data_IF_210358178338
#
_entry.id   IF_210358178338
#
_cell.length_a   1.000
_cell.length_b   1.000
_cell.length_c   1.000
_cell.angle_alpha   90.00
_cell.angle_beta   90.00
_cell.angle_gamma   90.00
#
_symmetry.space_group_name_H-M   'P 1'
#
loop_
_entity.id
_entity.type
_entity.pdbx_description
1 polymer ?
#
# COMPACT_ATOMS: atom_id res chain seq x y z
N UNK A 1 1.29 10.12 -6.97
CA UNK A 1 2.13 9.26 -7.47
C UNK A 1 1.60 8.23 -6.80
N UNK A 2 1.25 7.12 -7.67
CA UNK A 2 0.80 5.88 -7.23
C UNK A 2 2.10 4.61 -6.94
N UNK A 3 2.43 4.62 -5.53
CA UNK A 3 3.62 3.97 -5.27
C UNK A 3 3.07 2.33 -4.23
N UNK A 4 4.25 1.00 -4.78
CA UNK A 4 4.16 0.05 -3.80
C UNK A 4 5.32 -0.29 -3.69
N UNK A 5 5.78 -1.28 -2.60
CA UNK A 5 7.47 -2.27 -2.35
C UNK A 5 6.98 -3.80 -1.95
N UNK A 6 8.53 -3.88 -2.27
CA UNK A 6 8.56 -4.89 -2.35
C UNK A 6 9.64 -5.80 -2.35
N UNK A 7 9.42 -6.93 -1.19
CA UNK A 7 11.13 -7.79 -0.94
C UNK A 7 11.41 -9.17 -1.69
N UNK A 8 12.45 -9.63 -1.46
CA UNK A 8 12.77 -10.70 -2.07
C UNK A 8 12.04 -12.00 -1.72
N UNK A 9 11.09 -11.65 -0.55
CA UNK A 9 9.87 -12.70 -0.36
C UNK A 9 8.83 -12.71 -0.62
N UNK A 10 7.87 -11.28 -1.45
CA UNK A 10 7.02 -11.19 -2.67
C UNK A 10 7.50 -10.39 -3.62
N UNK A 11 8.76 -10.58 -4.50
CA UNK A 11 8.80 -9.95 -5.79
C UNK A 11 8.20 -10.70 -6.84
N UNK A 12 7.77 -11.61 -6.48
CA UNK A 12 7.18 -12.68 -7.55
C UNK A 12 5.56 -11.72 -8.04
N UNK A 13 5.12 -11.29 -7.27
CA UNK A 13 3.71 -10.32 -7.49
C UNK A 13 4.23 -9.33 -7.87
N UNK A 14 5.55 -8.50 -8.37
CA UNK A 14 5.56 -7.34 -8.81
C UNK A 14 4.96 -6.75 -10.46
N UNK A 15 5.42 -8.18 -11.30
CA UNK A 15 5.02 -8.24 -12.40
C UNK A 15 3.56 -8.16 -12.79
N UNK A 16 3.23 -8.99 -12.00
CA UNK A 16 1.33 -8.63 -11.98
C UNK A 16 0.67 -6.99 -11.12
N UNK A 17 0.83 -6.78 -10.78
CA UNK A 17 1.21 -5.38 -10.08
C UNK A 17 1.11 -4.70 -10.74
N UNK A 18 2.22 -4.60 -11.37
CA UNK A 18 2.80 -3.37 -12.32
C UNK A 18 2.04 -3.46 -14.07
N UNK A 19 1.61 -4.36 -14.26
CA UNK A 19 0.68 -4.59 -14.97
C UNK A 19 -0.54 -4.02 -14.87
N UNK A 20 -1.42 -4.21 -13.16
CA UNK A 20 -2.29 -3.52 -13.16
C UNK A 20 -2.40 -2.65 -13.53
N UNK A 21 -1.51 -1.46 -12.66
CA UNK A 21 -0.98 -0.21 -12.80
C UNK A 21 -1.03 0.44 -13.60
N UNK A 22 -0.15 -0.13 -14.33
CA UNK A 22 0.14 0.72 -15.56
C UNK A 22 -1.18 0.83 -16.55
N UNK A 23 -2.13 -0.69 -16.67
CA UNK A 23 -3.31 -0.66 -17.42
C UNK A 23 -4.65 0.20 -16.82
N UNK A 24 -4.52 0.72 -15.55
CA UNK A 24 -5.33 1.38 -15.02
C UNK A 24 -5.15 3.23 -14.65
N UNK A 25 -3.95 3.11 -13.98
CA UNK A 25 -3.18 4.80 -13.72
C UNK A 25 -2.96 5.13 -15.25
N UNK A 26 -3.25 6.64 -15.48
CA UNK A 26 -2.81 7.06 -16.59
C UNK A 26 -2.05 8.25 -16.13
N UNK A 27 -2.16 9.30 -15.58
CA UNK A 27 -1.84 10.77 -15.23
C UNK A 27 -1.10 10.71 -14.35
N UNK A 28 -1.09 9.47 -13.57
CA UNK A 28 0.40 9.33 -11.92
C UNK A 28 1.12 8.60 -12.55
N UNK A 29 2.27 9.34 -11.72
CA UNK A 29 3.48 8.35 -12.05
C UNK A 29 3.31 6.96 -11.24
N UNK A 30 3.88 6.23 -11.50
CA UNK A 30 3.94 4.37 -10.79
C UNK A 30 5.34 4.81 -10.42
N UNK A 31 5.12 4.30 -9.05
CA UNK A 31 6.24 3.94 -8.55
C UNK A 31 6.69 2.81 -8.01
N UNK A 32 7.99 2.18 -7.64
CA UNK A 32 8.63 1.25 -6.74
C UNK A 32 9.06 1.20 -5.93
N UNK A 33 8.90 1.45 -4.55
CA UNK A 33 9.97 1.30 -3.47
C UNK A 33 10.78 -0.54 -3.07
N UNK A 34 12.08 -0.23 -3.52
CA UNK A 34 13.19 -1.74 -3.08
C UNK A 34 13.31 -1.70 -1.99
N UNK A 35 12.71 -2.71 -1.42
CA UNK A 35 12.85 -3.27 -0.22
C UNK A 35 13.36 -4.37 -0.03
N UNK A 36 14.44 -4.37 -1.09
CA UNK A 36 15.37 -6.11 -0.88
C UNK A 36 15.16 -6.97 -2.11
N UNK A 37 15.00 -6.66 -3.13
CA UNK A 37 14.07 -7.49 -4.48
C UNK A 37 15.84 -7.77 -4.88
N UNK A 38 15.32 -8.89 -5.95
CA UNK A 38 16.79 -9.20 -6.00
C UNK A 38 17.20 -8.83 -7.90
N UNK A 39 18.44 -8.54 -7.80
CA UNK A 39 19.10 -8.01 -8.90
C UNK A 39 18.16 -8.04 -10.06
N UNK A 40 18.05 -9.79 -10.19
CA UNK A 40 17.40 -9.67 -11.70
C UNK A 40 15.89 -9.66 -11.84
N UNK A 41 15.04 -9.06 -10.77
CA UNK A 41 13.68 -8.64 -10.16
C UNK A 41 14.11 -6.98 -10.91
N UNK A 42 14.92 -6.14 -10.34
CA UNK A 42 15.20 -5.11 -10.53
C UNK A 42 15.40 -4.71 -12.14
N UNK A 43 16.13 -5.72 -12.82
CA UNK A 43 16.23 -5.47 -14.25
C UNK A 43 15.18 -5.99 -15.06
N UNK A 44 14.18 -7.16 -14.60
CA UNK A 44 13.23 -6.95 -14.99
C UNK A 44 12.11 -5.55 -15.27
N UNK A 45 12.03 -4.71 -13.88
CA UNK A 45 11.20 -3.59 -13.78
C UNK A 45 11.95 -2.07 -14.84
N UNK A 46 12.84 -2.28 -14.70
CA UNK A 46 13.92 -1.17 -15.53
C UNK A 46 13.62 -1.68 -17.40
N UNK A 47 13.72 -3.42 -17.70
CA UNK A 47 13.54 -3.55 -18.61
C UNK A 47 11.90 -3.44 -19.75
N UNK A 48 10.85 -3.82 -18.57
CA UNK A 48 9.97 -4.16 -19.11
C UNK A 48 8.99 -2.75 -18.49
N UNK A 49 9.19 -2.30 -17.84
CA UNK A 49 8.14 -0.89 -17.07
C UNK A 49 9.43 0.02 -16.79
N UNK A 50 9.82 0.79 -18.30
CA UNK A 50 11.23 2.21 -18.37
C UNK A 50 10.43 2.92 -17.70
N UNK A 51 8.91 3.21 -17.77
CA UNK A 51 8.50 4.44 -17.03
C UNK A 51 7.59 4.53 -15.66
N UNK A 52 8.57 3.96 -15.21
CA UNK A 52 8.25 3.43 -13.55
C UNK A 52 9.22 3.91 -13.01
N UNK A 53 9.01 4.34 -11.37
CA UNK A 53 10.19 4.81 -11.08
C UNK A 53 10.45 3.74 -10.08
N UNK A 54 12.06 3.51 -9.94
CA UNK A 54 12.43 2.86 -9.18
C UNK A 54 13.72 3.41 -7.88
N UNK A 55 12.90 2.76 -6.31
CA UNK A 55 13.86 3.47 -5.43
C UNK A 55 15.37 2.59 -5.71
N UNK A 56 16.37 3.63 -5.19
CA UNK A 56 17.80 2.72 -4.30
C UNK A 56 17.24 1.57 -3.83
N UNK A 57 18.24 0.77 -3.86
CA UNK A 57 17.82 -0.27 -2.84
C UNK A 57 18.44 -0.12 -1.23
N UNK A 58 17.46 -0.47 -0.36
CA UNK A 58 17.91 0.04 1.07
C UNK A 58 19.02 -1.25 1.01
N UNK A 59 20.33 -0.94 1.47
CA UNK A 59 21.35 -1.52 2.00
C UNK A 59 21.38 -2.26 2.80
N UNK A 60 20.35 -2.71 3.55
CA UNK A 60 20.16 -3.56 4.65
C UNK A 60 18.59 -3.94 4.64
N UNK A 61 18.53 -5.75 4.76
CA UNK A 61 17.37 -6.23 4.24
C UNK A 61 17.62 -6.86 6.30
N UNK A 62 16.96 -6.51 7.29
CA UNK A 62 16.57 -6.59 8.76
C UNK A 62 15.35 -6.84 8.93
N UNK A 63 14.78 -6.75 8.65
CA UNK A 63 12.84 -6.77 9.16
C UNK A 63 11.84 -6.97 7.74
N UNK A 64 10.84 -6.97 7.89
CA UNK A 64 9.51 -7.01 6.98
C UNK A 64 9.33 -6.14 6.29
N UNK A 65 9.20 -6.40 5.01
CA UNK A 65 9.12 -4.75 4.18
C UNK A 65 7.81 -3.93 4.67
N UNK A 66 6.67 -4.42 5.19
CA UNK A 66 6.02 -4.01 6.07
C UNK A 66 6.55 -2.72 6.91
N UNK A 67 7.69 -2.98 7.27
CA UNK A 67 8.08 -2.17 8.47
C UNK A 67 8.54 -0.73 7.59
N UNK A 68 9.01 -0.77 6.61
CA UNK A 68 9.62 0.43 5.65
C UNK A 68 8.62 0.80 4.99
N UNK A 69 7.02 0.90 5.22
CA UNK A 69 6.43 1.39 4.05
C UNK A 69 5.85 2.48 4.26
N UNK A 70 5.76 3.35 5.31
CA UNK A 70 5.97 4.25 5.76
C UNK A 70 7.11 4.86 5.74
N UNK A 71 8.15 4.62 5.66
CA UNK A 71 9.66 5.32 4.95
C UNK A 71 9.85 5.77 3.82
N UNK A 72 9.03 4.51 2.86
CA UNK A 72 8.74 4.62 1.74
C UNK A 72 8.38 6.10 1.45
N UNK A 73 6.59 5.95 2.27
CA UNK A 73 5.62 7.10 1.32
C UNK A 73 6.53 8.48 2.30
N UNK A 74 7.62 8.60 3.01
CA UNK A 74 7.94 9.67 3.50
C UNK A 74 9.11 10.50 2.63
N UNK A 75 10.01 9.52 1.75
CA UNK A 75 11.08 9.35 1.33
C UNK A 75 10.82 9.43 -0.33
N UNK A 76 9.57 9.25 -0.50
CA UNK A 76 9.26 9.49 -1.71
C UNK A 76 9.22 10.76 -2.33
N UNK A 77 9.66 10.69 -4.01
CA UNK A 77 10.25 11.99 -4.63
C UNK A 77 9.30 12.82 -4.88
N UNK A 78 7.61 12.38 -4.98
CA UNK A 78 6.52 13.74 -4.77
C UNK A 78 6.17 13.52 -3.30
N UNK A 79 5.46 14.86 -3.10
CA UNK A 79 4.34 15.03 -1.54
C UNK A 79 3.37 13.93 -2.00
N UNK A 80 1.99 14.15 -3.02
CA UNK A 80 1.55 13.03 -3.28
C UNK A 80 1.62 11.63 -3.24
N UNK A 81 1.25 10.99 -2.64
CA UNK A 81 1.67 9.26 -2.27
C UNK A 81 0.21 9.07 -2.30
N UNK A 82 0.22 7.63 -2.99
CA UNK A 82 -0.81 6.75 -2.59
C UNK A 82 -0.02 5.71 -2.97
N UNK A 83 0.14 4.92 -1.36
CA UNK A 83 0.83 4.10 -0.91
C UNK A 83 0.10 2.37 -1.44
N UNK A 84 -0.26 1.54 -1.91
CA UNK A 84 -0.72 0.35 -1.97
C UNK A 84 0.22 -0.93 -1.81
N UNK A 85 -0.69 -1.76 -0.86
CA UNK A 85 0.41 -3.16 -0.73
C UNK A 85 0.24 -4.28 -2.53
N UNK A 86 1.34 -4.19 -2.52
CA UNK A 86 1.92 -5.87 -3.83
C UNK A 86 0.61 -6.11 -3.66
N UNK A 87 -0.41 -6.82 -2.96
CA UNK A 87 -1.44 -7.50 -3.27
C UNK A 87 -2.58 -6.69 -2.77
N UNK A 88 -2.75 -5.87 -3.77
CA UNK A 88 -3.84 -5.00 -3.90
C UNK A 88 -3.68 -4.98 -5.64
N UNK A 89 -5.04 -5.58 -5.82
CA UNK A 89 -5.51 -5.29 -7.29
C UNK A 89 -6.21 -3.97 -7.48
N UNK A 90 -6.16 -3.17 -8.62
CA UNK A 90 -6.40 -2.11 -9.37
C UNK A 90 -7.39 -2.19 -10.44
N UNK A 91 -8.53 -1.97 -10.30
CA UNK A 91 -9.55 -2.63 -11.22
C UNK A 91 -10.09 -1.25 -12.03
N UNK A 92 -10.03 -0.23 -11.81
CA UNK A 92 -10.25 0.76 -12.74
C UNK A 92 -9.18 2.27 -12.16
N UNK A 93 -9.05 3.29 -12.58
CA UNK A 93 -8.15 4.60 -12.21
C UNK A 93 -8.63 4.85 -10.89
N UNK A 94 -7.82 5.37 -10.09
CA UNK A 94 -7.67 5.53 -8.85
C UNK A 94 -6.98 6.98 -8.52
N UNK A 95 -7.05 7.46 -9.86
CA UNK A 95 -6.32 9.09 -9.40
C UNK A 95 -6.92 9.77 -8.75
N UNK A 96 -8.48 9.93 -8.32
CA UNK A 96 -9.37 10.53 -7.54
C UNK A 96 -9.13 10.44 -6.28
N UNK A 97 -8.56 9.30 -5.93
CA UNK A 97 -8.50 9.54 -4.19
C UNK A 97 -7.33 10.76 -3.45
N UNK A 98 -6.96 11.35 -4.26
CA UNK A 98 -5.92 12.62 -3.57
C UNK A 98 -6.73 13.18 -3.86
N UNK A 99 -7.85 13.46 -4.32
CA UNK A 99 -9.00 14.82 -4.16
C UNK A 99 -9.68 14.24 -3.19
N UNK A 100 -9.82 13.25 -2.53
CA UNK A 100 -10.66 13.44 -0.93
C UNK A 100 -9.87 13.36 0.53
N UNK A 101 -7.91 13.56 0.10
CA UNK A 101 -7.53 13.68 1.05
C UNK A 101 -6.91 15.19 1.43
N UNK A 102 -7.16 15.69 2.68
CA UNK A 102 -6.25 17.45 2.66
C UNK A 102 -4.80 17.13 2.71
N UNK A 103 -3.82 17.94 3.13
CA UNK A 103 -2.55 18.09 2.98
C UNK A 103 -1.97 17.24 4.00
N UNK A 104 -2.96 18.11 5.55
CA UNK A 104 -2.93 17.83 6.75
C UNK A 104 -2.96 16.32 7.12
N UNK A 105 -3.83 15.91 6.19
CA UNK A 105 -4.32 13.85 6.73
C UNK A 105 -3.92 13.26 6.12
N UNK A 106 -3.56 11.89 6.96
CA UNK A 106 -3.56 10.97 6.41
C UNK A 106 -5.03 9.75 5.95
N UNK A 107 -5.25 9.46 4.52
CA UNK A 107 -5.93 9.01 3.76
C UNK A 107 -5.92 7.46 4.33
N UNK A 108 -6.95 6.64 4.98
CA UNK A 108 -7.09 5.21 5.20
C UNK A 108 -8.60 5.00 5.05
N UNK A 109 -9.35 3.23 4.91
CA UNK A 109 -10.05 2.86 4.43
C UNK A 109 -10.46 2.23 5.79
N UNK A 110 -11.64 1.83 6.51
CA UNK A 110 -11.89 0.79 7.97
C UNK A 110 -11.61 -0.28 7.49
N UNK A 111 -10.71 -1.64 8.72
CA UNK A 111 -10.76 -2.49 8.43
C UNK A 111 -11.87 -3.01 9.57
N UNK A 112 -13.26 -3.06 8.99
CA UNK A 112 -14.33 -3.80 9.62
C UNK A 112 -14.37 -5.07 9.77
N UNK A 113 -13.11 -5.71 9.32
CA UNK A 113 -13.02 -7.53 10.07
C UNK A 113 -12.45 -6.87 11.50
N UNK A 114 -11.19 -6.27 11.56
CA UNK A 114 -10.60 -6.30 13.21
C UNK A 114 -11.37 -5.49 13.87
N UNK A 115 -12.62 -5.22 13.95
CA UNK A 115 -13.04 -4.29 15.22
C UNK A 115 -12.96 -3.02 14.82
N UNK A 116 -13.24 -2.50 13.55
CA UNK A 116 -12.90 -1.07 13.03
C UNK A 116 -11.42 -0.31 13.18
N UNK A 117 -10.80 -1.10 12.95
CA UNK A 117 -9.42 -0.45 12.91
C UNK A 117 -9.35 0.34 11.54
N UNK A 118 -8.02 0.84 11.85
CA UNK A 118 -7.88 1.85 10.43
C UNK A 118 -6.69 0.43 9.31
N UNK A 119 -7.30 0.31 8.39
CA UNK A 119 -6.65 -0.45 7.03
C UNK A 119 -6.11 0.54 6.65
N UNK A 120 -4.52 -0.52 6.51
CA UNK A 120 -3.45 0.11 6.22
C UNK A 120 -2.75 -0.54 4.40
N UNK A 121 -3.37 -0.93 4.09
CA UNK A 121 -2.92 -1.83 2.61
C UNK A 121 -3.28 -0.84 1.38
N UNK A 122 -4.19 0.58 1.93
CA UNK A 122 -3.76 1.79 1.24
C UNK A 122 -4.01 3.19 2.19
N UNK A 123 -2.40 3.91 1.78
CA UNK A 123 -2.47 5.07 2.62
C UNK A 123 -2.08 6.22 1.91
N UNK A 124 -3.24 6.75 1.67
CA UNK A 124 -2.92 8.26 1.05
C UNK A 124 -2.56 9.69 1.20
N UNK A 125 -1.48 10.14 1.20
CA UNK A 125 -1.16 11.66 1.82
C UNK A 125 -0.72 12.31 0.54
N UNK A 126 -1.49 13.56 0.19
CA UNK A 126 -0.98 15.15 -0.16
C UNK A 126 0.03 15.60 0.08
N UNK A 127 0.72 15.55 1.62
CA UNK A 127 1.88 16.36 1.82
C UNK A 127 2.58 14.67 2.92
N UNK A 128 3.39 15.38 3.71
CA UNK A 128 3.65 15.03 5.20
C UNK A 128 3.32 14.85 6.50
N UNK A 129 2.54 14.99 6.60
CA UNK A 129 1.66 14.96 7.79
C UNK A 129 2.18 14.70 9.23
N UNK A 130 2.28 15.57 10.25
CA UNK A 130 3.11 14.84 11.35
C UNK A 130 3.02 13.73 12.05
N UNK A 131 1.65 13.11 11.86
CA UNK A 131 1.16 11.64 12.41
C UNK A 131 1.81 10.60 11.30
N UNK A 132 2.15 11.10 9.96
CA UNK A 132 3.15 10.05 9.22
C UNK A 132 4.66 9.56 10.00
N UNK A 133 5.33 10.77 10.48
CA UNK A 133 6.49 10.57 10.95
C UNK A 133 6.17 10.13 12.34
N UNK A 134 5.62 10.23 12.88
CA UNK A 134 5.05 9.86 14.50
C UNK A 134 4.51 7.98 14.81
N UNK A 135 3.71 7.47 13.54
CA UNK A 135 3.90 6.71 13.04
C UNK A 135 4.84 5.65 13.31
N UNK A 136 5.41 6.42 11.94
CA UNK A 136 6.94 5.53 11.54
C UNK A 136 7.69 5.45 12.14
N UNK A 137 8.10 6.59 13.32
CA UNK A 137 9.04 6.17 14.72
C UNK A 137 8.27 5.01 15.67
N UNK A 138 6.86 5.05 15.98
CA UNK A 138 6.25 3.84 16.48
C UNK A 138 6.32 2.76 16.12
N UNK A 139 6.33 2.27 15.08
CA UNK A 139 6.42 1.15 14.14
C UNK A 139 8.02 0.87 14.60
N UNK A 140 8.92 1.65 14.16
CA UNK A 140 10.25 1.19 14.13
C UNK A 140 10.84 0.86 15.95
N UNK A 141 9.71 1.19 16.49
CA UNK A 141 10.17 1.70 17.95
C UNK A 141 10.81 -0.13 18.86
N UNK A 142 10.92 -1.34 18.26
CA UNK A 142 11.42 -2.44 18.49
C UNK A 142 10.77 -3.11 19.88
N UNK A 143 10.01 -2.76 19.88
CA UNK A 143 8.97 -3.01 21.44
C UNK A 143 8.26 -4.32 21.07
N UNK A 144 7.69 -5.12 20.40
CA UNK A 144 7.02 -6.02 19.96
C UNK A 144 5.73 -5.45 18.89
N UNK A 145 5.72 -4.45 18.44
CA UNK A 145 4.75 -4.14 17.48
C UNK A 145 4.97 -5.70 16.12
N UNK A 146 3.49 -5.69 16.15
CA UNK A 146 3.58 -6.83 14.68
C UNK A 146 3.88 -6.33 13.26
N UNK A 147 2.94 -4.79 13.45
CA UNK A 147 2.63 -4.35 11.82
C UNK A 147 2.26 -2.98 12.05
N UNK A 148 2.85 -2.12 10.70
CA UNK A 148 2.23 -0.85 10.59
C UNK A 148 0.64 -0.62 11.23
N UNK A 149 -0.31 -1.56 10.95
CA UNK A 149 -2.09 -1.20 11.65
C UNK A 149 -1.73 -1.40 12.95
N UNK A 150 -0.82 -1.76 13.29
CA UNK A 150 -0.95 -2.41 15.16
C UNK A 150 -0.55 -1.17 15.96
N UNK A 151 1.11 -0.53 14.91
CA UNK A 151 1.42 0.22 15.52
C UNK A 151 0.69 2.06 15.22
N UNK A 152 -0.03 2.09 14.35
CA UNK A 152 -1.18 3.25 14.25
C UNK A 152 -2.06 2.83 15.12
N UNK A 153 -2.84 2.01 15.49
CA UNK A 153 -4.15 1.40 16.12
C UNK A 153 -3.82 1.84 17.95
N UNK A 154 -2.48 1.81 18.08
CA UNK A 154 -1.57 2.19 19.67
C UNK A 154 -1.41 3.77 19.38
N UNK A 155 -1.45 4.30 18.14
CA UNK A 155 -1.35 5.69 18.49
C UNK A 155 -2.48 6.95 18.58
N UNK A 156 -3.62 6.08 17.60
CA UNK A 156 -4.46 7.09 17.79
C UNK A 156 -6.17 6.61 18.07
N UNK A 157 -6.09 5.22 18.40
CA UNK A 157 -6.72 3.93 18.90
C UNK A 157 -7.96 3.58 17.00
N UNK A 158 -9.15 2.74 17.55
CA UNK A 158 -9.70 3.01 16.60
C UNK A 158 -10.73 3.62 16.11
N UNK A 159 -10.98 5.13 16.79
CA UNK A 159 -11.58 6.08 16.66
C UNK A 159 -11.38 7.12 15.83
N UNK A 160 -12.53 7.96 15.13
CA UNK A 160 -12.06 9.02 14.29
C UNK A 160 -11.08 9.70 14.64
N UNK A 161 -10.21 10.27 14.25
CA UNK A 161 -9.24 11.45 14.47
C UNK A 161 -8.69 12.29 13.60
N UNK A 162 -8.74 13.42 14.28
CA UNK A 162 -8.49 14.28 13.33
C UNK A 162 -7.60 14.44 12.44
N UNK A 163 -6.19 14.09 11.96
CA UNK A 163 -5.62 13.44 11.04
C UNK A 163 -5.75 12.75 10.20
N UNK A 164 -6.83 11.93 10.56
CA UNK A 164 -7.22 10.61 9.52
C UNK A 164 -8.21 11.32 8.67
N UNK A 165 -8.34 10.95 7.68
CA UNK A 165 -9.45 11.19 6.66
C UNK A 165 -10.07 10.18 6.01
N UNK A 166 -10.75 9.81 6.43
CA UNK A 166 -12.04 8.17 6.37
C UNK A 166 -12.45 8.27 4.75
N UNK A 167 -11.54 7.31 3.86
CA UNK A 167 -11.72 7.17 2.80
C UNK A 167 -12.93 6.12 1.92
N UNK A 168 -13.79 6.29 1.22
CA UNK A 168 -14.67 5.44 0.90
C UNK A 168 -13.80 3.85 1.02
N UNK A 169 -14.65 3.05 1.29
CA UNK A 169 -14.61 1.33 1.05
C UNK A 169 -13.83 1.17 0.05
N UNK A 170 -14.67 1.30 -1.45
CA UNK A 170 -14.30 1.35 -3.15
C UNK A 170 -12.74 1.39 -2.93
N UNK A 171 -11.86 2.42 -2.29
CA UNK A 171 -10.62 2.06 -2.19
C UNK A 171 -9.92 1.08 -1.78
N UNK A 172 -10.34 0.28 -0.65
CA UNK A 172 -9.40 -0.91 -0.41
C UNK A 172 -10.65 -2.09 0.24
N UNK A 173 -11.35 -2.43 -1.20
CA UNK A 173 -12.15 -3.76 -0.46
C UNK A 173 -11.48 -5.04 0.12
N UNK A 174 -11.70 -5.19 1.32
CA UNK A 174 -10.79 -6.44 1.34
C UNK A 174 -11.23 -7.78 0.84
N UNK A 175 -10.44 -8.62 0.42
CA UNK A 175 -10.89 -9.91 0.18
C UNK A 175 -11.90 -11.04 0.92
N UNK A 176 -11.41 -10.53 2.19
CA UNK A 176 -12.35 -11.38 3.56
C UNK A 176 -14.11 -11.00 3.55
N UNK A 177 -13.91 -9.72 2.91
CA UNK A 177 -15.41 -9.11 2.86
C UNK A 177 -16.67 -9.65 1.56
N UNK A 178 -15.21 -10.09 0.72
CA UNK A 178 -15.77 -10.96 -0.84
C UNK A 178 -16.30 -12.36 -0.25
N UNK A 179 -15.45 -12.94 0.36
CA UNK A 179 -15.33 -14.77 0.64
C UNK A 179 -16.71 -14.66 2.13
N UNK A 180 -16.86 -13.56 2.78
CA UNK A 180 -18.78 -13.19 3.01
C UNK A 180 -19.99 -12.55 2.57
N UNK A 181 -19.68 -12.90 0.88
CA UNK A 181 -20.66 -12.55 0.04
C UNK A 181 -20.93 -10.81 0.09
N UNK A 182 -19.81 -9.88 0.54
CA UNK A 182 -20.32 -8.77 0.25
C UNK A 182 -19.17 -8.05 -0.75
N UNK A 183 -20.12 -7.73 -1.60
CA UNK A 183 -19.25 -7.10 -2.40
C UNK A 183 -19.92 -5.67 -2.71
N UNK A 184 -19.09 -5.18 -3.66
CA UNK A 184 -19.99 -3.69 -4.37
C UNK A 184 -19.36 -3.53 -5.68
N UNK A 185 -19.76 -3.26 -6.79
CA UNK A 185 -19.82 -3.00 -8.35
C UNK A 185 -18.79 -1.61 -8.29
N UNK A 186 -18.70 -0.95 -7.02
CA UNK A 186 -17.88 0.11 -7.65
C UNK A 186 -16.80 0.69 -6.90
N UNK A 187 -16.29 -0.56 -6.78
CA UNK A 187 -15.02 -1.30 -5.64
C UNK A 187 -13.83 -0.98 -7.04
N UNK A 188 -12.86 -0.05 -6.42
CA UNK A 188 -11.84 0.42 -6.67
C UNK A 188 -10.61 -0.33 -6.94
N UNK A 189 -10.55 -1.10 -5.66
CA UNK A 189 -8.81 -2.03 -5.48
C UNK A 189 -9.48 -3.28 -4.41
N UNK A 190 -9.13 -4.15 -4.59
CA UNK A 190 -9.17 -5.28 -4.28
C UNK A 190 -7.97 -5.69 -2.96
N UNK A 191 -8.15 -5.72 -1.94
CA UNK A 191 -6.96 -5.94 -1.14
C UNK A 191 -6.64 -7.31 -0.65
N UNK A 192 -6.31 -8.40 -1.46
CA UNK A 192 -6.15 -9.32 -1.34
C UNK A 192 -4.96 -10.30 -0.04
N UNK A 193 -5.63 -9.32 1.13
CA UNK A 193 -4.31 -9.58 2.31
C UNK A 193 -4.11 -10.94 2.68
N UNK A 194 -2.46 -11.20 3.09
CA UNK A 194 -2.49 -12.08 3.89
C UNK A 194 -1.72 -13.48 2.80
N UNK A 195 -1.20 -14.28 3.35
CA UNK A 195 -1.21 -15.79 2.79
C UNK A 195 -2.34 -15.95 1.47
N UNK A 196 -3.68 -16.27 1.78
CA UNK A 196 -4.26 -16.82 1.45
C UNK A 196 -4.72 -16.13 0.23
N UNK A 197 -4.71 -14.49 0.14
CA UNK A 197 -5.15 -13.52 -1.02
C UNK A 197 -3.79 -13.94 -1.89
N UNK A 198 -2.54 -13.75 -1.39
CA UNK A 198 -1.36 -14.07 -2.22
C UNK A 198 -1.29 -15.15 -2.92
N UNK A 199 -1.72 -16.86 -2.50
CA UNK A 199 -2.34 -17.87 -3.42
C UNK A 199 -2.49 -17.46 -4.29
N UNK A 200 -4.24 -16.75 -4.17
CA UNK A 200 -5.20 -16.49 -5.00
C UNK A 200 -5.05 -16.10 -6.59
N UNK A 201 -4.04 -14.24 -6.24
CA UNK A 201 -3.35 -13.76 -7.03
C UNK A 201 -2.48 -15.06 -7.97
N UNK A 202 -1.63 -15.39 -7.32
CA UNK A 202 -0.58 -16.26 -8.02
C UNK A 202 -1.11 -17.81 -9.02
N UNK A 203 -2.38 -18.33 -8.44
CA UNK A 203 -3.22 -19.14 -8.74
C UNK A 203 -4.36 -18.59 -9.87
N UNK A 204 -4.58 -17.74 -9.71
CA UNK A 204 -5.61 -17.37 -10.43
C UNK A 204 -5.74 -15.44 -11.61
N UNK A 205 -4.66 -15.33 -10.89
CA UNK A 205 -4.53 -13.51 -11.38
C UNK A 205 -3.48 -13.40 -12.32
N UNK A 206 -2.60 -14.11 -12.20
CA UNK A 206 -1.27 -13.91 -12.94
C UNK A 206 -0.83 -15.00 -14.02
N UNK A 207 -2.15 -15.47 -14.44
CA UNK A 207 -2.08 -15.97 -16.20
C UNK A 207 -1.81 -15.07 -17.03
#
# INVERSE_FOLDING_TARGET
>A
MILTGVDSNHEDLIGWWLRNATTHIKDETIGVWDLGMSPAKREFIKTHYPNVWLSIPLSKNTSSGWFYKLHAVIEAPELRVAWLDVDCEILTDISDIFNLVPPEMIGLTRDWVRGNWWATGVIVVNDRPKLLYDWNVRLNANDGIRGDQEALNELIGSNTHEEIQELPQDYQWLRISLNQGKDSPTKKVIHWTGPVGREHIRKNLMK
#
